data_IF_006988005439
#
_entry.id   IF_006988005439
#
_cell.length_a   1.000
_cell.length_b   1.000
_cell.length_c   1.000
_cell.angle_alpha   90.00
_cell.angle_beta   90.00
_cell.angle_gamma   90.00
#
_symmetry.space_group_name_H-M   'P 1'
#
loop_
_entity.id
_entity.type
_entity.pdbx_description
1 polymer ?
#
# COMPACT_ATOMS: atom_id res chain seq x y z
N UNK A 1 17.40 21.27 4.59
CA UNK A 1 16.77 22.03 3.04
C UNK A 1 15.93 22.34 2.60
N UNK A 2 15.23 23.69 2.76
CA UNK A 2 13.63 23.64 2.29
C UNK A 2 13.95 24.37 0.72
N UNK A 3 13.06 23.56 0.53
CA UNK A 3 13.39 23.63 -1.08
C UNK A 3 12.16 24.56 -2.13
N UNK A 4 12.47 25.74 -2.46
CA UNK A 4 11.25 26.76 -3.22
C UNK A 4 10.34 25.80 -4.30
N UNK A 5 10.33 24.94 -4.51
CA UNK A 5 10.07 23.74 -5.26
C UNK A 5 8.46 23.72 -5.17
N UNK A 6 7.21 24.37 -6.16
CA UNK A 6 5.72 23.73 -5.78
C UNK A 6 5.36 22.59 -6.21
N UNK A 7 4.85 22.23 -5.12
CA UNK A 7 4.96 20.25 -4.83
C UNK A 7 3.58 20.54 -5.27
N UNK A 8 2.69 21.21 -5.46
CA UNK A 8 1.45 20.83 -5.34
C UNK A 8 0.89 21.99 -5.42
N UNK A 9 -0.66 22.07 -5.81
CA UNK A 9 -1.03 23.44 -6.79
C UNK A 9 -2.71 22.80 -6.16
N UNK A 10 -3.94 23.53 -6.30
CA UNK A 10 -4.97 22.94 -6.24
C UNK A 10 -5.48 22.24 -7.59
N UNK A 11 -6.46 21.03 -7.62
CA UNK A 11 -6.56 20.65 -8.08
C UNK A 11 -4.99 19.56 -8.83
N UNK A 12 -4.44 19.72 -7.92
CA UNK A 12 -2.79 18.92 -8.89
C UNK A 12 -2.17 18.13 -7.72
N UNK A 13 -1.75 17.08 -7.81
CA UNK A 13 -2.44 16.03 -9.05
C UNK A 13 -3.78 15.62 -8.23
N UNK A 14 -4.98 15.17 -9.46
CA UNK A 14 -5.78 14.39 -9.32
C UNK A 14 -5.73 13.25 -9.75
N UNK A 15 -6.35 12.57 -8.92
CA UNK A 15 -5.89 11.28 -9.03
C UNK A 15 -7.29 10.13 -9.08
N UNK A 16 -7.94 9.54 -9.99
CA UNK A 16 -9.49 8.97 -10.02
C UNK A 16 -9.09 8.15 -11.02
N UNK A 17 -9.58 7.35 -9.76
CA UNK A 17 -9.60 5.02 -10.11
C UNK A 17 -10.87 4.82 -10.30
N UNK A 18 -10.99 4.31 -11.45
CA UNK A 18 -12.35 3.62 -11.53
C UNK A 18 -12.28 2.30 -12.19
N UNK A 19 -12.48 1.37 -11.32
CA UNK A 19 -11.98 -0.42 -11.57
C UNK A 19 -13.40 -1.08 -11.70
N UNK A 20 -13.54 -1.89 -12.44
CA UNK A 20 -14.76 -3.50 -12.33
C UNK A 20 -13.70 -4.33 -11.85
N UNK A 21 -14.41 -4.84 -10.80
CA UNK A 21 -13.78 -6.36 -9.72
C UNK A 21 -14.76 -7.53 -9.07
N UNK A 22 -13.91 -7.37 -8.85
CA UNK A 22 -14.64 -8.82 -7.51
C UNK A 22 -14.00 -8.65 -6.20
N UNK A 23 -14.50 -9.27 -4.65
CA UNK A 23 -14.24 -9.15 -3.99
C UNK A 23 -14.94 -10.68 -3.09
N UNK A 24 -13.69 -11.05 -2.86
CA UNK A 24 -13.89 -12.37 -2.20
C UNK A 24 -13.64 -12.34 -0.76
N UNK A 25 -14.34 -12.69 0.30
CA UNK A 25 -13.83 -12.42 1.79
C UNK A 25 -13.89 -13.86 2.65
N UNK A 26 -12.77 -14.23 2.87
CA UNK A 26 -13.19 -15.50 3.84
C UNK A 26 -12.64 -15.39 5.54
N UNK A 27 -13.78 -15.63 6.25
CA UNK A 27 -13.85 -15.62 7.54
C UNK A 27 -13.84 -16.89 8.15
N UNK A 28 -12.80 -17.18 9.13
CA UNK A 28 -12.81 -18.74 9.39
C UNK A 28 -12.03 -18.56 11.04
N UNK A 29 -13.14 -18.45 11.85
CA UNK A 29 -13.10 -18.70 13.55
C UNK A 29 -12.33 -20.24 13.56
N UNK A 30 -11.18 -20.48 14.54
CA UNK A 30 -10.81 -21.67 14.65
C UNK A 30 -11.71 -22.28 15.50
N UNK A 31 -12.41 -22.87 15.66
CA UNK A 31 -12.97 -24.46 16.58
C UNK A 31 -12.36 -24.41 17.77
N UNK A 32 -11.06 -25.20 17.91
CA UNK A 32 -10.01 -25.50 18.79
C UNK A 32 -9.75 -24.65 19.49
N UNK A 33 -9.00 -23.29 18.86
CA UNK A 33 -8.49 -22.28 19.56
C UNK A 33 -9.13 -21.40 19.55
N UNK A 34 -9.32 -21.06 20.52
CA UNK A 34 -9.94 -19.57 21.60
C UNK A 34 -9.17 -18.55 20.95
N UNK A 35 -10.14 -17.28 20.11
CA UNK A 35 -9.44 -15.44 20.00
C UNK A 35 -8.69 -16.25 18.51
N UNK A 36 -8.48 -17.32 17.91
CA UNK A 36 -7.99 -17.81 16.71
C UNK A 36 -8.78 -17.53 15.56
N UNK A 37 -8.56 -16.47 14.68
CA UNK A 37 -9.89 -15.89 13.20
C UNK A 37 -8.84 -15.63 12.52
N UNK A 38 -9.09 -16.47 11.46
CA UNK A 38 -8.12 -15.70 9.90
C UNK A 38 -9.30 -15.50 8.95
N UNK A 39 -8.83 -14.06 8.65
CA UNK A 39 -9.69 -13.17 8.02
C UNK A 39 -8.81 -13.12 6.56
N UNK A 40 -9.02 -13.84 5.56
CA UNK A 40 -8.76 -13.38 4.21
C UNK A 40 -9.66 -12.67 2.96
N UNK A 41 -9.29 -11.24 2.31
CA UNK A 41 -10.06 -10.68 1.18
C UNK A 41 -9.11 -10.63 0.70
N UNK A 42 -9.22 -11.19 -0.98
CA UNK A 42 -9.37 -11.11 -2.51
C UNK A 42 -10.29 -10.29 -3.21
N UNK A 43 -9.53 -8.89 -3.79
CA UNK A 43 -9.75 -7.83 -4.05
C UNK A 43 -9.00 -8.46 -5.80
N UNK A 44 -10.04 -8.61 -6.62
CA UNK A 44 -9.67 -8.69 -7.98
C UNK A 44 -10.43 -7.85 -9.18
N UNK A 45 -9.27 -7.11 -9.45
CA UNK A 45 -10.08 -6.11 -10.63
C UNK A 45 -9.05 -6.32 -11.91
N UNK A 46 -9.97 -6.88 -12.65
CA UNK A 46 -9.27 -6.74 -14.34
C UNK A 46 -9.09 -6.17 -14.92
N UNK A 47 -10.45 -4.85 -14.64
CA UNK A 47 -10.21 -3.53 -15.56
C UNK A 47 -10.12 -2.58 -14.27
N UNK A 48 -9.49 -2.15 -14.32
CA UNK A 48 -8.71 -0.47 -13.47
C UNK A 48 -8.04 0.49 -14.38
N UNK A 49 -8.98 1.69 -14.70
CA UNK A 49 -8.66 3.16 -14.71
C UNK A 49 -8.27 3.58 -13.86
N UNK A 50 -6.95 4.01 -13.96
CA UNK A 50 -6.01 4.88 -13.16
C UNK A 50 -5.80 6.33 -13.92
N UNK A 51 -6.80 7.41 -13.92
CA UNK A 51 -6.58 8.78 -14.52
C UNK A 51 -5.76 9.62 -13.73
N UNK A 52 -4.55 9.85 -13.57
CA UNK A 52 -3.32 10.95 -13.31
C UNK A 52 -3.63 12.05 -14.02
N UNK A 53 -4.40 13.55 -13.61
CA UNK A 53 -4.24 15.04 -13.90
C UNK A 53 -3.06 15.52 -13.48
N UNK A 54 -2.32 16.70 -13.97
CA UNK A 54 -1.89 17.30 -13.43
C UNK A 54 -1.58 18.55 -14.36
N UNK A 55 -2.46 19.60 -13.63
CA UNK A 55 -2.85 21.09 -14.48
C UNK A 55 -1.62 22.11 -14.94
N UNK A 56 -0.69 21.95 -13.73
CA UNK A 56 0.31 23.07 -13.57
C UNK A 56 1.60 22.63 -13.73
N UNK A 57 2.03 23.31 -14.96
CA UNK A 57 3.22 23.18 -15.77
C UNK A 57 4.69 23.80 -14.83
N UNK A 58 4.49 24.03 -13.51
CA UNK A 58 5.76 24.11 -12.62
C UNK A 58 6.00 23.12 -11.85
N UNK A 59 5.20 22.10 -11.84
CA UNK A 59 5.50 21.21 -11.01
C UNK A 59 6.38 19.88 -11.81
N UNK A 60 7.00 18.70 -10.94
CA UNK A 60 8.27 18.30 -11.83
C UNK A 60 7.19 16.73 -12.20
N UNK A 61 7.04 16.92 -13.32
CA UNK A 61 5.50 15.51 -13.56
C UNK A 61 6.57 14.52 -13.69
N UNK A 62 8.05 14.50 -13.86
CA UNK A 62 8.30 13.21 -13.61
C UNK A 62 8.72 12.18 -12.64
N UNK A 63 8.30 12.77 -10.78
CA UNK A 63 8.23 12.31 -10.20
C UNK A 63 7.46 11.78 -10.15
N UNK A 64 5.79 11.77 -10.46
CA UNK A 64 4.71 11.13 -10.37
C UNK A 64 4.31 10.10 -11.45
N UNK A 65 5.45 9.53 -12.09
CA UNK A 65 5.68 8.68 -13.11
C UNK A 65 5.20 8.93 -14.68
N UNK A 66 4.69 10.63 -14.90
CA UNK A 66 3.94 11.43 -16.35
C UNK A 66 4.87 11.35 -17.10
N UNK A 67 5.43 10.80 -18.25
CA UNK A 67 6.23 11.13 -19.29
C UNK A 67 6.07 12.97 -19.59
N UNK A 68 7.05 13.18 -19.50
CA UNK A 68 7.40 14.45 -19.73
C UNK A 68 7.00 15.05 -21.09
N UNK A 69 5.84 16.04 -20.64
CA UNK A 69 5.08 17.02 -21.55
C UNK A 69 3.82 16.72 -22.12
N UNK A 70 3.28 15.51 -20.90
CA UNK A 70 1.99 15.30 -21.04
C UNK A 70 1.16 15.73 -20.11
N UNK A 71 -0.40 16.60 -20.19
CA UNK A 71 -0.52 16.77 -18.37
C UNK A 71 -1.81 15.70 -18.14
N UNK A 72 -2.35 14.67 -18.82
CA UNK A 72 -2.63 13.40 -18.03
C UNK A 72 -2.22 12.02 -18.83
N UNK A 73 -2.43 11.52 -17.73
CA UNK A 73 -2.32 9.46 -17.82
C UNK A 73 -2.84 8.94 -17.44
N UNK A 74 -3.13 8.22 -18.94
CA UNK A 74 -4.71 7.16 -18.02
C UNK A 74 -3.81 5.78 -18.35
N UNK A 75 -3.78 5.16 -17.10
CA UNK A 75 -2.93 3.87 -16.97
C UNK A 75 -4.92 3.18 -16.72
N UNK A 76 -4.61 2.02 -17.95
CA UNK A 76 -5.47 1.00 -17.35
C UNK A 76 -4.90 -0.25 -17.65
N UNK A 77 -5.59 -0.77 -16.43
CA UNK A 77 -4.65 -2.03 -15.98
C UNK A 77 -5.24 -3.15 -15.20
N UNK A 78 -4.81 -3.74 -14.65
CA UNK A 78 -5.60 -5.30 -13.76
C UNK A 78 -4.86 -5.04 -12.50
N UNK A 79 -5.86 -5.02 -11.57
CA UNK A 79 -5.50 -5.05 -9.63
C UNK A 79 -5.49 -5.79 -8.99
N UNK A 80 -4.64 -6.64 -8.02
CA UNK A 80 -4.79 -7.63 -7.64
C UNK A 80 -4.41 -6.93 -6.06
N UNK A 81 -5.43 -7.33 -5.32
CA UNK A 81 -5.05 -6.96 -3.97
C UNK A 81 -5.75 -8.15 -2.75
N UNK A 82 -4.62 -8.92 -1.76
CA UNK A 82 -4.82 -9.65 -0.79
C UNK A 82 -4.65 -8.84 0.66
N UNK A 83 -5.79 -9.18 1.25
CA UNK A 83 -5.47 -8.80 2.69
C UNK A 83 -5.68 -10.21 3.64
N UNK A 84 -4.65 -10.26 4.60
CA UNK A 84 -4.61 -11.31 5.06
C UNK A 84 -4.71 -10.71 6.64
N UNK A 85 -5.72 -11.07 7.47
CA UNK A 85 -5.39 -10.89 8.58
C UNK A 85 -5.83 -12.23 9.50
N UNK A 86 -4.52 -12.53 10.36
CA UNK A 86 -4.52 -13.75 11.02
C UNK A 86 -4.72 -12.86 12.83
N UNK A 87 -5.52 -13.27 13.72
CA UNK A 87 -5.57 -13.36 14.61
C UNK A 87 -4.85 -14.51 15.48
N UNK A 88 -3.33 -14.45 15.77
CA UNK A 88 -3.00 -15.84 16.50
C UNK A 88 -3.51 -16.10 17.20
N UNK A 89 -3.35 -15.09 18.61
CA UNK A 89 -4.19 -14.76 19.64
C UNK A 89 -4.52 -14.01 20.30
N UNK A 90 -5.50 -13.29 21.44
CA UNK A 90 -6.03 -12.16 22.20
C UNK A 90 -5.11 -10.94 22.02
N UNK A 91 -3.78 -11.13 22.05
CA UNK A 91 -2.49 -10.43 21.98
C UNK A 91 -1.77 -10.24 20.90
N UNK A 92 -1.45 -11.06 20.04
CA UNK A 92 -1.04 -10.85 19.02
C UNK A 92 -1.98 -11.15 17.26
N UNK A 93 -1.63 -9.97 16.98
CA UNK A 93 -2.50 -10.44 15.20
C UNK A 93 -1.17 -10.07 14.20
N UNK A 94 -1.18 -10.69 13.11
CA UNK A 94 -0.46 -10.51 12.31
C UNK A 94 -1.18 -9.89 10.95
N UNK A 95 -1.73 -8.74 10.03
CA UNK A 95 -2.20 -8.52 9.00
C UNK A 95 -1.11 -8.18 7.92
N UNK A 96 -1.42 -8.94 6.40
CA UNK A 96 -0.10 -8.56 5.76
C UNK A 96 -1.47 -8.12 4.35
N UNK A 97 -0.69 -7.11 3.78
CA UNK A 97 -1.61 -6.98 2.11
C UNK A 97 -0.52 -7.25 1.29
N UNK A 98 -0.75 -7.39 0.62
CA UNK A 98 0.07 -7.91 -1.15
C UNK A 98 -0.99 -7.23 -1.70
N UNK A 99 -0.56 -6.31 -2.85
CA UNK A 99 -1.37 -5.25 -4.07
C UNK A 99 -0.25 -5.72 -4.76
N UNK A 100 -0.55 -5.98 -6.25
CA UNK A 100 -0.27 -5.86 -7.10
C UNK A 100 -1.10 -5.23 -8.47
N UNK A 101 -0.13 -4.26 -9.11
CA UNK A 101 -1.09 -3.59 -10.02
C UNK A 101 -0.29 -3.58 -11.39
N UNK A 102 -0.61 -4.04 -12.80
CA UNK A 102 0.31 -3.76 -13.41
C UNK A 102 -0.88 -3.23 -14.79
N UNK A 103 -0.10 -1.92 -15.72
CA UNK A 103 -0.75 -1.54 -16.69
C UNK A 103 0.17 -1.87 -17.98
N UNK A 104 0.08 -3.11 -17.97
CA UNK A 104 0.89 -4.02 -19.55
C UNK A 104 2.39 -3.22 -19.44
N UNK A 105 2.22 -2.00 -19.25
CA UNK A 105 3.67 -1.51 -19.72
C UNK A 105 4.60 -1.26 -18.28
N UNK A 106 3.82 -1.18 -17.07
CA UNK A 106 4.14 -1.05 -15.53
C UNK A 106 3.74 -1.58 -14.59
N UNK A 107 4.47 -2.30 -14.12
CA UNK A 107 4.56 -3.31 -12.52
C UNK A 107 4.39 -2.55 -11.26
N UNK A 108 3.60 -2.42 -10.37
CA UNK A 108 4.00 -2.06 -9.13
C UNK A 108 3.48 -3.27 -7.98
N UNK A 109 4.36 -4.14 -7.21
CA UNK A 109 3.94 -4.81 -6.76
C UNK A 109 4.54 -3.97 -5.10
N UNK A 110 3.13 -3.87 -3.98
CA UNK A 110 3.50 -3.66 -2.57
C UNK A 110 3.43 -4.64 -1.45
N UNK A 111 3.79 -4.97 -0.94
CA UNK A 111 3.73 -6.24 0.32
C UNK A 111 4.18 -5.75 1.52
N UNK A 112 3.26 -5.61 2.35
CA UNK A 112 3.05 -4.96 3.14
C UNK A 112 2.84 -5.97 4.87
N UNK A 113 3.62 -6.02 6.19
CA UNK A 113 3.24 -6.52 6.99
C UNK A 113 3.37 -6.18 8.24
N UNK A 114 2.61 -6.55 9.14
CA UNK A 114 2.19 -5.36 10.72
C UNK A 114 2.11 -6.68 11.32
N UNK A 115 2.85 -7.16 12.40
CA UNK A 115 2.95 -8.04 13.42
C UNK A 115 2.60 -6.78 14.79
N UNK A 116 1.52 -6.68 14.94
CA UNK A 116 0.91 -6.37 16.46
C UNK A 116 0.83 -6.83 17.58
N UNK A 117 1.61 -6.84 18.89
CA UNK A 117 1.61 -7.78 20.06
C UNK A 117 1.17 -6.44 20.90
N UNK A 118 1.11 -7.26 22.09
CA UNK A 118 0.10 -6.30 22.97
C UNK A 118 1.34 -7.18 24.05
N UNK A 119 2.56 -6.79 24.56
CA UNK A 119 3.20 -7.50 25.77
C UNK A 119 2.49 -7.34 27.17
N UNK A 120 1.90 -6.67 27.17
CA UNK A 120 1.10 -6.40 28.62
C UNK A 120 -0.14 -5.42 28.31
N UNK A 121 -1.16 -4.96 29.79
CA UNK A 121 -2.03 -3.94 29.32
C UNK A 121 -1.60 -2.59 29.28
N UNK A 122 -0.26 -2.70 29.35
CA UNK A 122 0.89 -1.22 29.31
C UNK A 122 1.60 -1.05 28.34
N UNK A 123 1.89 -2.02 27.70
CA UNK A 123 2.63 -1.83 26.63
C UNK A 123 2.65 -3.11 25.23
N UNK A 124 3.04 -2.25 24.18
CA UNK A 124 2.30 -2.93 23.00
C UNK A 124 3.67 -2.51 22.18
N UNK A 125 3.98 -3.17 21.20
CA UNK A 125 4.63 -3.26 20.29
C UNK A 125 4.23 -3.85 18.60
N UNK A 126 4.77 -2.82 17.76
CA UNK A 126 4.23 -2.96 16.15
C UNK A 126 5.81 -3.26 15.34
N UNK A 127 5.71 -4.30 14.52
CA UNK A 127 6.71 -4.22 13.78
C UNK A 127 6.04 -4.16 12.21
N UNK A 128 6.66 -3.14 11.54
CA UNK A 128 5.78 -3.12 10.09
C UNK A 128 7.22 -2.80 8.92
N UNK A 129 6.85 -3.74 8.02
CA UNK A 129 7.72 -3.75 7.01
C UNK A 129 6.45 -3.90 5.90
N UNK A 130 7.60 -2.84 5.26
CA UNK A 130 7.06 -2.74 3.32
C UNK A 130 7.83 -2.92 2.63
N UNK A 131 7.87 -3.65 1.54
CA UNK A 131 8.59 -4.01 0.57
C UNK A 131 7.58 -3.60 -0.97
N UNK A 132 8.05 -2.48 -1.42
CA UNK A 132 7.67 -2.06 -2.89
C UNK A 132 8.61 -2.38 -4.11
N UNK A 133 8.16 -2.41 -5.14
CA UNK A 133 8.37 -2.63 -6.34
C UNK A 133 8.16 -1.83 -7.64
N UNK A 134 8.60 -1.09 -8.04
CA UNK A 134 8.34 -0.33 -8.55
C UNK A 134 9.27 0.10 -9.78
N UNK A 135 8.43 -0.62 -11.18
CA UNK A 135 9.47 -0.29 -12.54
C UNK A 135 9.15 1.15 -13.35
N UNK A 136 8.08 1.73 -12.43
CA UNK A 136 7.33 2.95 -13.48
C UNK A 136 8.35 3.96 -13.18
N UNK A 137 9.52 4.24 -12.26
CA UNK A 137 10.01 5.31 -11.36
C UNK A 137 11.80 4.69 -12.20
N UNK A 138 12.68 5.80 -12.00
CA UNK A 138 14.03 5.27 -12.46
C UNK A 138 14.76 4.54 -11.19
N UNK A 139 15.41 3.13 -11.79
CA UNK A 139 16.55 2.11 -10.59
C UNK A 139 17.04 3.15 -10.16
N UNK A 140 16.71 2.99 -8.74
CA UNK A 140 17.83 3.41 -7.56
C UNK A 140 19.45 2.78 -7.48
N UNK A 141 20.50 3.17 -7.32
CA UNK A 141 21.54 2.27 -7.27
C UNK A 141 22.02 1.77 -6.56
N UNK A 142 21.48 1.47 -5.14
CA UNK A 142 21.48 0.35 -4.39
C UNK A 142 20.68 -0.43 -4.40
N UNK A 143 19.59 -0.46 -4.59
CA UNK A 143 18.40 -1.39 -4.12
C UNK A 143 17.30 -1.03 -5.72
N UNK A 144 18.01 -0.66 -6.93
CA UNK A 144 17.13 -0.63 -8.03
C UNK A 144 15.54 -0.29 -7.89
N UNK A 145 15.14 -1.20 -8.28
CA UNK A 145 13.12 -0.82 -7.95
C UNK A 145 12.91 -1.48 -6.77
N UNK A 146 13.21 -2.11 -5.97
CA UNK A 146 12.66 -1.92 -4.36
C UNK A 146 13.01 -1.28 -3.56
N UNK A 147 11.55 -0.97 -2.82
CA UNK A 147 11.92 0.27 -1.74
C UNK A 147 11.27 -0.56 -0.92
N UNK A 148 12.68 -0.99 0.48
CA UNK A 148 12.52 -1.51 1.68
C UNK A 148 12.30 -0.33 2.78
N UNK A 149 11.30 -0.64 3.56
CA UNK A 149 10.71 0.51 5.18
C UNK A 149 10.14 -1.04 6.17
N UNK A 150 11.12 -0.46 6.85
CA UNK A 150 11.17 -1.08 8.42
C UNK A 150 10.87 -0.50 9.45
N UNK A 151 10.05 -0.99 10.24
CA UNK A 151 10.00 0.21 11.73
C UNK A 151 9.06 -0.70 12.61
N UNK A 152 9.97 -0.57 14.09
CA UNK A 152 9.49 -1.07 15.13
C UNK A 152 9.10 0.26 16.01
N UNK A 153 8.11 -0.23 16.61
CA UNK A 153 7.01 0.91 17.40
C UNK A 153 6.72 0.02 18.73
N UNK A 154 7.18 0.71 19.81
CA UNK A 154 6.37 0.76 20.96
C UNK A 154 5.67 1.51 21.63
N UNK A 155 4.91 1.45 22.18
CA UNK A 155 3.70 1.96 22.54
C UNK A 155 3.07 2.00 24.06
N UNK A 156 3.03 2.68 24.75
CA UNK A 156 2.77 2.73 26.51
C UNK A 156 1.02 3.04 26.41
N UNK A 157 -0.12 1.98 26.98
CA UNK A 157 -0.94 2.68 27.31
C UNK A 157 -1.46 2.21 28.46
N UNK A 158 -1.87 3.62 29.28
CA UNK A 158 -2.33 4.12 30.61
C UNK A 158 -3.82 4.12 30.40
N UNK A 159 -4.46 3.72 31.26
CA UNK A 159 -6.12 3.44 31.21
C UNK A 159 -5.90 3.90 33.15
N UNK A 160 -6.87 5.48 33.38
CA UNK A 160 -7.13 5.62 34.92
C UNK A 160 -8.32 5.13 35.19
#
# INVERSE_FOLDING_TARGET
PNTTTLRSALLSPLYVNIGIGMRYGLDKQSKEIRHRRLRLTLDLSPLSLNYRYVANSKVDVGRYGIREGKKSMLDIGSTITSIMTYDITRYISWNSRFKYFTSYDMVEAEFENTLNMMLSQYLSTRLYLNVRFDDSVSPDSTFKYFQINEVVSFGLNYRW
#
